data_IF_737471600336
#
_entry.id   IF_737471600336
#
_cell.length_a   1.000
_cell.length_b   1.000
_cell.length_c   1.000
_cell.angle_alpha   90.00
_cell.angle_beta   90.00
_cell.angle_gamma   90.00
#
_symmetry.space_group_name_H-M   'P 1'
#
loop_
_entity.id
_entity.type
_entity.pdbx_description
1 polymer ?
#
# COMPACT_ATOMS: atom_id res chain seq x y z
N UNK A 1 -5.77 4.45 -8.62
CA UNK A 1 -5.58 3.85 -7.30
C UNK A 1 -4.04 4.11 -6.30
N UNK A 2 -3.66 5.27 -5.62
CA UNK A 2 -2.70 5.14 -4.79
C UNK A 2 -2.51 5.12 -3.95
N UNK A 3 -3.91 4.20 -2.63
CA UNK A 3 -4.14 3.99 -1.48
C UNK A 3 -5.34 2.93 -1.59
N UNK A 4 -5.95 2.74 -0.45
CA UNK A 4 -7.31 2.01 -0.16
C UNK A 4 -7.13 1.79 1.10
N UNK A 5 -7.98 0.86 1.35
CA UNK A 5 -8.56 0.74 3.00
C UNK A 5 -7.67 -0.50 3.24
N UNK A 6 -7.51 -0.58 4.31
CA UNK A 6 -6.87 -1.73 5.15
C UNK A 6 -7.95 -3.15 5.44
N UNK A 7 -9.45 -2.94 5.80
CA UNK A 7 -10.57 -3.86 5.95
C UNK A 7 -11.04 -3.72 4.53
N UNK A 8 -10.64 -4.47 3.77
CA UNK A 8 -10.97 -4.59 2.06
C UNK A 8 -12.62 -5.23 2.41
N UNK A 9 -12.26 -6.40 3.25
CA UNK A 9 -13.92 -7.26 3.15
C UNK A 9 -14.79 -6.52 3.66
N UNK A 10 -14.78 -5.91 4.70
CA UNK A 10 -15.93 -4.42 4.98
C UNK A 10 -16.05 -3.51 3.95
N UNK A 11 -14.95 -2.76 3.03
CA UNK A 11 -15.08 -2.01 1.72
C UNK A 11 -16.47 -2.70 0.60
N UNK A 12 -15.62 -3.89 0.80
CA UNK A 12 -16.45 -4.53 -0.54
C UNK A 12 -18.66 -5.14 0.07
N UNK A 13 -18.44 -4.63 1.59
CA UNK A 13 -19.80 -5.33 1.97
C UNK A 13 -20.55 -4.27 1.78
N UNK A 14 -19.60 -3.32 1.90
CA UNK A 14 -20.48 -1.60 2.59
C UNK A 14 -20.83 -1.49 1.31
N UNK A 15 -20.61 -1.89 -0.47
CA UNK A 15 -21.32 -1.17 -1.23
C UNK A 15 -21.86 -2.44 -2.40
N UNK A 16 -22.10 -3.90 -1.57
CA UNK A 16 -23.30 -4.58 -1.69
C UNK A 16 -24.07 -4.12 -1.30
N UNK A 17 -23.68 -3.88 0.32
CA UNK A 17 -25.78 -3.47 0.51
C UNK A 17 -25.76 -2.39 0.34
N UNK A 18 -25.28 -0.93 -0.78
CA UNK A 18 -25.83 -0.07 -1.67
C UNK A 18 -26.21 -0.25 -3.01
N UNK A 19 -26.07 -1.73 -3.26
CA UNK A 19 -26.43 -2.19 -4.33
C UNK A 19 -25.58 -1.04 -5.70
N UNK A 20 -24.46 -1.73 -5.59
CA UNK A 20 -23.80 -0.85 -7.12
C UNK A 20 -23.92 -1.50 -8.07
N UNK A 21 -23.80 -0.44 -9.07
CA UNK A 21 -24.83 -0.53 -10.72
C UNK A 21 -23.76 -0.86 -11.36
N UNK A 22 -22.42 -0.51 -10.97
CA UNK A 22 -20.96 -0.32 -11.54
C UNK A 22 -20.41 -1.93 -11.06
N UNK A 23 -19.21 -2.38 -11.48
CA UNK A 23 -18.31 -3.25 -11.28
C UNK A 23 -17.07 -2.61 -10.27
N UNK A 24 -16.64 -2.96 -9.16
CA UNK A 24 -15.80 -2.10 -8.39
C UNK A 24 -14.70 -3.17 -7.86
N UNK A 25 -13.49 -2.45 -7.70
CA UNK A 25 -12.56 -3.22 -6.72
C UNK A 25 -11.59 -2.26 -6.24
N UNK A 26 -10.92 -2.82 -5.35
CA UNK A 26 -10.34 -1.48 -4.26
C UNK A 26 -8.49 -2.38 -4.47
N UNK A 27 -7.36 -2.08 -4.28
CA UNK A 27 -6.14 -1.91 -3.64
C UNK A 27 -6.24 -1.66 -1.95
N UNK A 28 -5.04 -2.42 -1.31
CA UNK A 28 -4.62 -2.16 -0.09
C UNK A 28 -3.94 -0.74 -0.04
N UNK A 29 -3.88 0.00 0.47
CA UNK A 29 -3.12 0.98 0.38
C UNK A 29 -1.84 1.11 1.19
N UNK A 30 -0.66 1.13 1.14
CA UNK A 30 0.89 1.38 1.85
C UNK A 30 0.15 2.49 3.26
N UNK A 31 -0.29 3.42 2.78
CA UNK A 31 -0.40 4.88 3.54
C UNK A 31 -1.23 4.36 4.65
N UNK A 32 -2.36 3.48 4.35
CA UNK A 32 -3.19 3.03 5.31
C UNK A 32 -2.96 2.20 6.41
N UNK A 33 -1.72 1.02 5.53
CA UNK A 33 -1.09 0.01 6.29
C UNK A 33 -0.37 0.79 7.52
N UNK A 34 0.31 2.00 7.05
CA UNK A 34 1.31 2.69 8.19
C UNK A 34 0.53 3.15 9.28
N UNK A 35 -0.92 3.45 8.86
CA UNK A 35 -1.65 4.63 9.78
C UNK A 35 -1.97 2.96 10.74
N UNK A 36 -2.79 1.83 10.08
CA UNK A 36 -3.30 1.05 10.93
C UNK A 36 -2.00 0.29 11.60
N UNK A 37 -0.97 0.50 11.63
CA UNK A 37 0.22 0.12 12.38
C UNK A 37 0.90 1.15 13.48
N UNK A 38 0.39 2.13 13.38
CA UNK A 38 0.91 3.46 14.10
C UNK A 38 2.01 3.74 13.86
N UNK A 39 2.34 3.55 12.37
CA UNK A 39 3.62 4.44 11.72
C UNK A 39 3.28 5.50 11.16
N UNK A 40 2.58 6.95 12.03
CA UNK A 40 1.66 7.64 11.91
C UNK A 40 2.40 8.86 11.60
N UNK A 41 3.96 9.19 11.60
CA UNK A 41 4.65 9.97 11.86
C UNK A 41 5.26 9.97 9.94
N UNK A 42 5.14 10.70 8.70
CA UNK A 42 5.43 10.46 7.90
C UNK A 42 6.42 10.58 7.26
N UNK A 43 7.64 11.29 8.04
CA UNK A 43 8.97 11.15 8.27
C UNK A 43 9.87 10.58 9.02
N UNK A 44 8.90 9.84 9.60
CA UNK A 44 10.24 8.87 10.21
C UNK A 44 9.83 7.02 9.78
N UNK A 45 11.14 6.27 9.42
CA UNK A 45 11.18 5.34 9.28
C UNK A 45 10.07 4.49 10.09
N UNK A 46 8.82 3.40 9.61
CA UNK A 46 8.85 2.20 10.20
C UNK A 46 9.80 1.35 10.71
N UNK A 47 8.73 0.64 12.39
CA UNK A 47 9.99 -0.33 12.77
C UNK A 47 9.72 -1.21 12.04
N UNK A 48 10.61 -2.63 12.15
CA UNK A 48 10.46 -3.83 12.12
C UNK A 48 9.40 -4.90 12.36
N UNK A 49 8.88 -4.35 13.39
CA UNK A 49 7.54 -4.95 13.69
C UNK A 49 6.09 -4.74 13.23
N UNK A 50 6.10 -3.13 12.99
CA UNK A 50 5.45 -2.43 12.45
C UNK A 50 5.51 -2.97 10.67
N UNK A 51 6.65 -3.30 9.91
CA UNK A 51 6.87 -3.46 8.88
C UNK A 51 6.53 -5.10 8.68
N UNK A 52 6.76 -5.99 9.34
CA UNK A 52 6.20 -7.32 9.75
C UNK A 52 4.47 -7.22 9.69
N UNK A 53 4.03 -6.38 10.52
CA UNK A 53 1.98 -6.44 10.70
C UNK A 53 1.99 -5.35 9.19
N UNK A 54 2.40 -4.63 9.00
CA UNK A 54 1.67 -4.15 7.54
C UNK A 54 1.89 -5.17 6.62
N UNK A 55 2.63 -6.36 6.32
CA UNK A 55 2.80 -7.57 5.20
C UNK A 55 1.97 -8.24 5.68
N UNK A 56 1.45 -8.46 7.23
CA UNK A 56 0.66 -9.29 7.77
C UNK A 56 -0.39 -8.74 7.22
N UNK A 57 -1.07 -7.68 7.35
CA UNK A 57 -2.33 -7.01 7.34
C UNK A 57 -2.88 -7.05 5.38
N UNK A 58 -1.38 -6.92 4.35
CA UNK A 58 -1.72 -6.65 3.38
C UNK A 58 -2.02 -8.08 2.61
N UNK A 59 -1.66 -9.18 3.58
CA UNK A 59 -1.57 -10.67 2.64
C UNK A 59 -3.29 -10.78 3.36
N UNK A 60 -3.85 -10.30 4.19
CA UNK A 60 -5.08 -10.86 4.65
C UNK A 60 -5.97 -9.69 4.00
N UNK A 61 -5.96 -8.34 3.33
CA UNK A 61 -6.45 -7.75 2.55
C UNK A 61 -6.20 -8.05 1.18
N UNK A 62 -5.69 -8.88 0.62
CA UNK A 62 -5.57 -9.67 -1.04
C UNK A 62 -6.19 -10.48 -0.61
N UNK A 63 -6.31 -11.53 0.61
CA UNK A 63 -7.12 -12.56 0.48
C UNK A 63 -8.23 -12.38 0.80
N UNK A 64 -8.97 -11.30 0.84
CA UNK A 64 -10.13 -10.36 1.10
C UNK A 64 -10.22 -9.57 -0.01
N UNK A 65 -9.85 -9.69 -1.52
CA UNK A 65 -10.12 -9.68 -2.82
C UNK A 65 -9.87 -8.23 -3.46
N UNK A 66 -8.65 -7.70 -2.29
CA UNK A 66 -8.08 -6.39 -3.42
C UNK A 66 -7.00 -6.89 -4.39
N UNK A 67 -7.64 -5.72 -5.07
CA UNK A 67 -7.40 -6.62 -6.79
C UNK A 67 -5.47 -5.97 -7.10
N UNK A 68 -5.26 -5.17 -6.07
CA UNK A 68 -3.71 -5.05 -6.07
C UNK A 68 -3.18 -4.05 -4.67
N UNK A 69 -2.07 -3.63 -4.90
CA UNK A 69 -1.52 -2.79 -3.74
C UNK A 69 -0.94 -1.59 -4.71
N UNK A 70 -1.56 -0.51 -3.50
CA UNK A 70 -1.70 1.61 -3.79
C UNK A 70 -0.23 2.14 -3.40
N UNK A 71 0.54 2.80 -3.41
CA UNK A 71 1.78 2.98 -3.25
C UNK A 71 1.74 4.66 -3.34
N UNK A 72 1.11 5.24 -1.73
CA UNK A 72 1.35 6.95 -1.85
C UNK A 72 2.85 7.38 -1.96
N UNK A 73 4.13 7.17 -2.40
CA UNK A 73 5.25 7.04 -2.01
C UNK A 73 5.88 8.74 -1.46
N UNK A 74 5.17 9.38 -2.37
CA UNK A 74 5.34 10.70 -1.91
C UNK A 74 5.14 11.41 -0.77
N UNK A 75 3.99 10.69 -0.12
CA UNK A 75 3.09 11.31 0.87
C UNK A 75 3.82 10.87 1.84
N UNK A 76 4.34 10.06 1.96
CA UNK A 76 5.38 9.34 3.25
C UNK A 76 7.09 9.11 3.03
N UNK A 77 7.28 10.35 2.89
CA UNK A 77 8.88 10.80 2.67
C UNK A 77 9.44 9.77 3.46
N UNK A 78 9.55 9.48 4.80
CA UNK A 78 9.97 8.80 5.28
C UNK A 78 9.95 7.59 5.85
N UNK A 79 9.29 6.83 4.44
CA UNK A 79 9.31 5.34 4.30
C UNK A 79 10.26 4.47 3.55
N UNK A 80 10.59 3.84 4.53
CA UNK A 80 12.21 2.77 4.60
C UNK A 80 11.89 2.09 2.09
N UNK A 81 13.34 1.91 2.37
CA UNK A 81 13.44 1.22 0.99
C UNK A 81 12.68 -0.21 1.54
N UNK A 82 13.02 -0.65 2.59
CA UNK A 82 12.81 -1.78 2.75
C UNK A 82 10.96 -2.35 3.06
N UNK A 83 10.39 -0.87 3.91
CA UNK A 83 8.95 -1.76 3.62
C UNK A 83 8.51 -1.23 2.17
N UNK A 84 8.64 -0.75 1.45
CA UNK A 84 8.18 -0.59 0.22
C UNK A 84 8.52 -2.11 -0.70
N UNK A 85 10.60 -2.26 -0.46
CA UNK A 85 10.18 -3.28 -1.36
C UNK A 85 9.39 -4.79 -1.21
N UNK A 86 9.44 -5.12 0.53
CA UNK A 86 8.48 -6.26 0.56
C UNK A 86 7.10 -6.11 0.30
N UNK A 87 6.58 -5.15 0.30
CA UNK A 87 5.00 -4.67 -0.11
C UNK A 87 4.90 -5.19 -1.72
N UNK A 88 6.08 -4.59 -2.06
CA UNK A 88 6.19 -5.07 -3.93
C UNK A 88 6.48 -6.43 -4.29
N UNK A 89 7.11 -7.23 -3.38
CA UNK A 89 7.28 -8.61 -3.13
C UNK A 89 6.39 -9.55 -3.12
N UNK A 90 5.45 -8.35 -2.34
CA UNK A 90 4.17 -9.11 -2.24
C UNK A 90 3.39 -9.28 -3.36
N UNK A 91 3.52 -8.45 -4.03
CA UNK A 91 2.28 -7.97 -4.75
C UNK A 91 2.81 -9.27 -6.40
N UNK A 92 4.11 -8.69 -6.46
CA UNK A 92 4.66 -10.25 -7.06
C UNK A 92 4.47 -11.42 -6.90
N UNK A 93 4.78 -11.92 -5.40
CA UNK A 93 4.27 -13.40 -4.67
C UNK A 93 2.73 -13.46 -5.00
N UNK A 94 2.03 -12.75 -4.93
CA UNK A 94 0.31 -13.00 -5.38
C UNK A 94 -0.10 -13.08 -6.62
N UNK A 95 1.26 -12.24 -7.86
CA UNK A 95 0.67 -11.94 -8.51
C UNK A 95 -0.82 -10.91 -9.03
N UNK A 96 -0.63 -9.20 -8.62
CA UNK A 96 -1.44 -8.68 -8.57
C UNK A 96 -0.40 -7.47 -8.77
N UNK A 97 -1.03 -6.45 -9.54
CA UNK A 97 -0.22 -5.09 -9.88
C UNK A 97 -0.26 -4.73 -8.76
N UNK A 98 0.82 -3.48 -8.84
CA UNK A 98 1.55 -2.43 -7.81
C UNK A 98 1.21 -1.01 -8.53
N UNK A 99 0.67 -0.65 -7.79
CA UNK A 99 0.55 1.12 -8.20
C UNK A 99 0.70 2.01 -7.68
N UNK A 100 1.41 2.49 -8.11
CA UNK A 100 2.77 3.88 -7.58
C UNK A 100 2.31 5.10 -7.96
N UNK A 101 1.66 6.36 -7.06
CA UNK A 101 2.01 7.63 -7.42
C UNK A 101 3.10 8.10 -7.20
N UNK A 102 3.72 7.87 -8.52
CA UNK A 102 5.58 8.52 -8.23
C UNK A 102 5.56 9.56 -7.44
N UNK A 103 7.07 10.11 -7.11
CA UNK A 103 7.50 11.29 -6.58
C UNK A 103 7.70 12.11 -8.16
N UNK A 104 7.44 13.37 -8.08
CA UNK A 104 7.40 14.61 -9.74
C UNK A 104 8.88 14.35 -9.85
N UNK A 105 8.71 14.75 -11.18
CA UNK A 105 9.53 14.99 -12.45
C UNK A 105 10.52 15.71 -11.96
N UNK A 106 11.99 15.54 -11.97
CA UNK A 106 13.16 16.79 -12.33
C UNK A 106 14.16 16.20 -11.48
N UNK A 107 15.21 15.70 -11.58
CA UNK A 107 16.58 15.90 -10.30
C UNK A 107 17.08 14.23 -10.26
N UNK A 108 18.11 14.03 -10.92
CA UNK A 108 18.74 12.98 -11.06
C UNK A 108 19.62 12.63 -9.07
N UNK A 109 19.20 11.83 -8.32
CA UNK A 109 19.84 11.73 -7.50
C UNK A 109 21.04 11.68 -7.75
N UNK A 110 21.98 12.15 -7.10
CA UNK A 110 23.65 12.47 -7.42
C UNK A 110 24.36 10.88 -6.69
N UNK A 111 23.52 9.98 -7.17
CA UNK A 111 24.13 8.98 -6.38
C UNK A 111 24.66 7.49 -7.67
N UNK A 112 24.59 7.84 -8.63
CA UNK A 112 24.74 6.92 -9.94
C UNK A 112 26.46 7.23 -9.83
N UNK A 113 27.17 6.46 -8.92
CA UNK A 113 28.90 6.48 -9.13
C UNK A 113 28.54 4.80 -8.59
N UNK A 114 28.30 4.38 -10.04
CA UNK A 114 28.84 2.55 -9.75
C UNK A 114 29.90 2.44 -11.44
#
# INVERSE_FOLDING_TARGET
>A
MHGGPVDVAEWYRAREERGAYLNYGTTVGHGSLREAVGATDRYAPATPGQIDEMERLARGALDAGAVGIGFGIMYVPGASREEVFRLFRLAAERGVPAHAHTRYFGGVSADASG
#
